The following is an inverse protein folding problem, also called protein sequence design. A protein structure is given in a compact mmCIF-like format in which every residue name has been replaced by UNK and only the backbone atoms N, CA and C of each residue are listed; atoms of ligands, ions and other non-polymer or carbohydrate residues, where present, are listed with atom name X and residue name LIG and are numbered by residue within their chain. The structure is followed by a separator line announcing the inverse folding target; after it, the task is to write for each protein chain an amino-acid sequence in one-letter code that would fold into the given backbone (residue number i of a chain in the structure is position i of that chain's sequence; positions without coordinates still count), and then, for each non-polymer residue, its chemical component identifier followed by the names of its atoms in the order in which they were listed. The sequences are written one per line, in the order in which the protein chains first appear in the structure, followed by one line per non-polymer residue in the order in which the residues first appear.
data_IF_474453487986
#
_entry.id   IF_474453487986
#
_cell.length_a   1.000
_cell.length_b   1.000
_cell.length_c   1.000
_cell.angle_alpha   90.00
_cell.angle_beta   90.00
_cell.angle_gamma   90.00
#
_symmetry.space_group_name_H-M   'P 1'
#
loop_
_entity.id
_entity.type
_entity.pdbx_description
1 polymer ?
#
# COMPACT_ATOMS: atom_id res chain seq x y z
N UNK A 1 -25.53 14.96 -22.26
CA UNK A 1 -24.81 15.15 -20.95
C UNK A 1 -25.44 13.32 -20.72
N UNK A 2 -24.94 12.25 -21.47
CA UNK A 2 -24.92 11.10 -20.75
C UNK A 2 -23.67 10.04 -21.48
N UNK A 3 -23.06 10.31 -20.63
CA UNK A 3 -21.78 9.20 -20.85
C UNK A 3 -21.12 8.94 -19.51
N UNK A 4 -21.24 9.40 -18.31
CA UNK A 4 -20.59 9.75 -16.61
C UNK A 4 -20.98 8.61 -15.65
N UNK A 5 -22.33 8.22 -15.78
CA UNK A 5 -23.06 7.93 -14.89
C UNK A 5 -22.40 5.89 -14.92
N UNK A 6 -21.82 5.59 -15.66
CA UNK A 6 -21.62 3.97 -15.47
C UNK A 6 -20.26 4.15 -14.37
N UNK A 7 -19.15 5.44 -14.54
CA UNK A 7 -18.00 5.26 -14.37
C UNK A 7 -18.52 5.73 -12.54
N UNK A 8 -18.95 6.20 -12.96
CA UNK A 8 -19.49 7.10 -10.82
C UNK A 8 -19.86 5.99 -10.16
N UNK A 9 -21.42 5.08 -10.73
CA UNK A 9 -21.43 3.89 -9.84
C UNK A 9 -20.38 3.09 -9.72
N UNK A 10 -19.76 2.37 -10.96
CA UNK A 10 -18.32 1.77 -10.47
C UNK A 10 -17.85 1.68 -9.57
N UNK A 11 -17.33 3.35 -9.40
CA UNK A 11 -16.43 4.21 -8.29
C UNK A 11 -16.92 4.17 -6.92
N UNK A 12 -18.80 4.07 -6.85
CA UNK A 12 -19.17 3.93 -5.81
C UNK A 12 -18.99 2.68 -5.44
N UNK A 13 -18.92 1.83 -6.32
CA UNK A 13 -19.52 0.28 -5.68
C UNK A 13 -17.85 -0.32 -5.16
N UNK A 14 -17.02 0.15 -5.82
CA UNK A 14 -15.47 0.08 -5.12
C UNK A 14 -14.71 0.90 -4.09
N UNK A 15 -15.64 1.73 -3.56
CA UNK A 15 -15.47 2.51 -2.82
C UNK A 15 -15.91 1.91 -1.36
N UNK A 16 -17.32 1.35 -1.75
CA UNK A 16 -17.78 0.67 -1.05
C UNK A 16 -17.56 -0.65 -0.07
N UNK A 17 -16.82 -1.29 -1.58
CA UNK A 17 -15.76 -2.45 -1.54
C UNK A 17 -14.54 -2.30 -0.08
N UNK A 18 -14.04 -1.31 -0.37
CA UNK A 18 -12.83 -0.67 0.30
C UNK A 18 -13.56 -0.51 1.67
N UNK A 19 -14.42 0.28 1.83
CA UNK A 19 -14.52 0.53 2.97
C UNK A 19 -15.42 -0.45 4.03
N UNK A 20 -16.23 -1.51 3.06
CA UNK A 20 -16.47 -2.86 3.40
C UNK A 20 -15.05 -3.67 3.94
N UNK A 21 -14.20 -3.68 3.49
CA UNK A 21 -13.04 -4.73 3.61
C UNK A 21 -12.16 -3.77 4.91
N UNK A 22 -12.53 -2.81 4.94
CA UNK A 22 -11.39 -1.68 5.98
C UNK A 22 -12.62 -2.07 7.79
N UNK A 23 -13.92 -2.12 7.24
CA UNK A 23 -14.96 -2.24 8.32
C UNK A 23 -14.72 -3.78 8.67
N UNK A 24 -14.75 -4.48 8.04
CA UNK A 24 -14.66 -5.84 8.04
C UNK A 24 -13.48 -6.32 9.03
N UNK A 25 -11.86 -5.71 8.72
CA UNK A 25 -10.92 -5.94 9.19
C UNK A 25 -10.77 -5.69 10.58
N UNK A 26 -11.62 -3.97 10.83
CA UNK A 26 -11.65 -3.58 12.14
C UNK A 26 -12.42 -4.20 12.67
N UNK A 27 -13.24 -5.02 12.46
CA UNK A 27 -14.29 -5.84 13.41
C UNK A 27 -13.87 -7.56 13.72
N UNK A 28 -12.76 -7.77 12.96
CA UNK A 28 -12.00 -9.38 12.60
C UNK A 28 -11.32 -9.18 13.84
N UNK A 29 -10.30 -8.31 13.37
CA UNK A 29 -8.99 -7.63 14.40
C UNK A 29 -9.11 -7.98 16.09
N UNK A 30 -10.57 -7.69 16.78
CA UNK A 30 -11.07 -7.41 18.03
C UNK A 30 -11.64 -9.69 18.62
N UNK A 31 -12.52 -9.75 17.05
CA UNK A 31 -13.38 -11.18 17.10
C UNK A 31 -12.35 -12.52 17.61
N UNK A 32 -12.82 -13.05 18.38
CA UNK A 32 -13.01 -14.79 19.04
C UNK A 32 -12.65 -15.58 17.68
N UNK A 33 -11.90 -16.85 17.82
CA UNK A 33 -11.51 -17.21 16.77
C UNK A 33 -13.22 -18.30 16.40
N UNK A 34 -13.68 -18.43 15.36
CA UNK A 34 -14.57 -18.80 14.79
C UNK A 34 -14.80 -20.22 15.06
N UNK A 35 -15.35 -20.75 16.12
CA UNK A 35 -16.30 -22.08 16.57
C UNK A 35 -16.51 -22.97 15.37
N UNK A 36 -15.57 -24.03 14.55
CA UNK A 36 -15.91 -24.81 13.62
C UNK A 36 -14.55 -25.35 13.28
N UNK A 37 -15.28 -26.69 11.78
CA UNK A 37 -14.32 -27.15 11.28
C UNK A 37 -13.30 -26.79 10.66
N UNK A 38 -13.44 -25.45 10.20
CA UNK A 38 -12.54 -25.13 9.14
C UNK A 38 -11.44 -24.05 9.21
N UNK A 39 -10.38 -23.86 9.42
CA UNK A 39 -9.09 -22.66 10.24
C UNK A 39 -9.50 -21.12 9.50
N UNK A 40 -9.87 -21.01 8.54
CA UNK A 40 -11.16 -19.79 7.75
C UNK A 40 -12.49 -19.87 7.39
N UNK A 41 -13.40 -19.31 8.02
CA UNK A 41 -14.62 -19.27 7.73
C UNK A 41 -14.71 -18.54 5.91
N UNK A 42 -15.57 -19.21 5.41
CA UNK A 42 -16.09 -18.55 3.67
C UNK A 42 -16.05 -17.04 3.60
N UNK A 43 -16.57 -16.44 4.58
CA UNK A 43 -16.69 -15.26 4.58
C UNK A 43 -15.21 -14.84 5.19
N UNK A 44 -14.17 -14.80 5.86
CA UNK A 44 -13.19 -14.29 5.97
C UNK A 44 -12.22 -14.92 4.95
N UNK A 45 -11.95 -15.96 3.86
CA UNK A 45 -11.65 -15.58 2.81
C UNK A 45 -12.50 -15.07 1.88
N UNK A 46 -13.49 -14.62 1.45
CA UNK A 46 -14.27 -13.28 0.62
C UNK A 46 -13.35 -12.19 1.29
N UNK A 47 -13.54 -11.77 2.60
CA UNK A 47 -13.16 -10.85 2.92
C UNK A 47 -11.66 -10.39 2.82
N UNK A 48 -10.93 -10.99 3.36
CA UNK A 48 -9.27 -10.78 3.63
C UNK A 48 -8.39 -11.22 2.52
N UNK A 49 -9.02 -12.30 1.55
CA UNK A 49 -8.30 -12.60 0.29
C UNK A 49 -9.02 -12.17 -0.52
N UNK A 50 -10.11 -12.33 -1.19
CA UNK A 50 -10.84 -12.25 -2.78
C UNK A 50 -10.92 -10.78 -2.66
N UNK A 51 -11.54 -10.47 -1.51
CA UNK A 51 -11.92 -8.68 -2.10
C UNK A 51 -10.70 -7.47 -2.44
N UNK A 52 -9.61 -8.17 -1.45
CA UNK A 52 -8.52 -7.24 -1.77
C UNK A 52 -7.83 -7.26 -3.52
N UNK A 53 -7.91 -8.77 -4.02
CA UNK A 53 -7.77 -9.14 -5.57
C UNK A 53 -8.74 -8.58 -6.42
N UNK A 54 -9.58 -8.21 -5.78
CA UNK A 54 -10.72 -7.99 -6.82
C UNK A 54 -10.69 -6.01 -7.17
N UNK A 55 -10.72 -5.92 -5.36
CA UNK A 55 -10.38 -4.28 -5.37
C UNK A 55 -8.98 -3.71 -6.54
N UNK A 56 -8.20 -4.88 -6.21
CA UNK A 56 -7.08 -4.31 -7.32
C UNK A 56 -7.40 -4.15 -8.47
N UNK A 57 -8.35 -5.30 -9.07
CA UNK A 57 -8.20 -5.87 -10.60
C UNK A 57 -9.68 -4.58 -11.08
N UNK A 58 -10.58 -4.46 -9.96
CA UNK A 58 -11.35 -3.03 -9.99
C UNK A 58 -11.17 -2.03 -10.56
N UNK A 59 -9.91 -1.80 -9.45
CA UNK A 59 -8.78 -0.17 -9.86
C UNK A 59 -8.30 -0.18 -11.06
N UNK A 60 -7.83 -1.01 -11.92
CA UNK A 60 -7.27 -1.39 -12.83
C UNK A 60 -7.87 -0.91 -13.98
N UNK A 61 -9.54 -2.03 -14.40
CA UNK A 61 -10.57 -1.57 -14.99
C UNK A 61 -11.35 0.07 -14.97
N UNK A 62 -11.80 -0.17 -13.50
CA UNK A 62 -12.34 1.26 -13.70
C UNK A 62 -10.97 2.47 -14.19
N UNK A 63 -9.94 2.82 -13.92
CA UNK A 63 -9.00 3.06 -14.92
C UNK A 63 -9.09 3.58 -16.30
N UNK A 64 -9.14 2.02 -16.63
CA UNK A 64 -9.66 1.91 -17.94
C UNK A 64 -10.48 3.22 -18.33
N UNK A 65 -11.49 2.66 -17.78
CA UNK A 65 -12.97 3.45 -18.32
C UNK A 65 -12.90 4.48 -18.07
N UNK A 66 -12.32 5.25 -17.44
CA UNK A 66 -12.19 6.79 -17.00
C UNK A 66 -11.34 7.39 -18.12
N UNK A 67 -10.00 6.62 -18.22
CA UNK A 67 -9.27 7.44 -19.13
C UNK A 67 -9.42 7.35 -20.46
N UNK A 68 -10.10 6.36 -20.94
CA UNK A 68 -11.58 6.28 -22.22
C UNK A 68 -12.37 7.60 -22.02
N UNK A 69 -12.68 8.10 -21.00
CA UNK A 69 -14.30 8.52 -21.10
C UNK A 69 -13.81 10.19 -20.88
N UNK A 70 -12.54 10.66 -20.07
CA UNK A 70 -12.17 11.75 -19.41
C UNK A 70 -11.69 12.69 -20.60
N UNK A 71 -11.05 11.85 -21.74
CA UNK A 71 -10.51 13.40 -22.45
C UNK A 71 -10.14 12.21 -23.95
N UNK A 72 -11.20 12.16 -25.52
CA UNK A 72 -10.75 11.35 -26.51
C UNK A 72 -9.24 11.47 -26.87
N UNK A 73 -8.45 12.39 -26.08
CA UNK A 73 -7.10 12.56 -26.62
C UNK A 73 -6.15 12.21 -25.35
N UNK A 74 -6.79 12.15 -23.80
CA UNK A 74 -5.67 11.45 -22.74
C UNK A 74 -5.08 10.09 -23.32
N UNK A 75 -3.37 9.93 -23.83
CA UNK A 75 -3.29 8.89 -24.46
C UNK A 75 -3.01 7.45 -23.44
N UNK A 76 -4.63 7.11 -23.77
CA UNK A 76 -5.03 5.49 -23.20
C UNK A 76 -3.19 4.31 -23.04
N UNK A 77 -2.97 4.68 -24.26
CA UNK A 77 -1.52 4.09 -23.87
C UNK A 77 -0.76 4.42 -22.78
N UNK A 78 -0.69 6.06 -22.83
CA UNK A 78 0.80 6.08 -21.77
C UNK A 78 -0.07 6.40 -20.06
N UNK A 79 -1.16 5.94 -19.96
CA UNK A 79 -2.12 5.70 -18.93
C UNK A 79 -2.14 4.07 -18.51
N UNK A 80 -2.02 2.85 -19.59
CA UNK A 80 -2.36 2.17 -19.28
C UNK A 80 -0.85 0.73 -19.33
N UNK A 81 -0.69 0.98 -20.70
CA UNK A 81 0.62 0.20 -21.44
C UNK A 81 2.18 1.21 -21.36
N UNK A 82 2.24 2.19 -20.77
CA UNK A 82 3.72 2.54 -20.38
C UNK A 82 4.31 1.88 -19.25
N UNK A 83 5.52 1.16 -19.54
CA UNK A 83 6.72 1.14 -18.56
C UNK A 83 5.66 1.67 -17.11
N UNK A 84 5.89 2.98 -16.73
CA UNK A 84 5.58 3.22 -15.33
C UNK A 84 3.98 3.06 -15.09
N UNK A 85 3.17 2.83 -15.97
CA UNK A 85 1.94 2.32 -15.38
C UNK A 85 1.37 0.89 -15.69
N UNK A 86 2.36 -0.27 -16.05
CA UNK A 86 2.20 -1.38 -15.43
C UNK A 86 3.08 -1.36 -14.29
N UNK A 87 3.92 -0.72 -13.44
CA UNK A 87 4.95 -0.54 -12.67
C UNK A 87 3.82 -0.70 -11.24
N UNK A 88 3.25 0.72 -11.82
CA UNK A 88 1.89 0.98 -10.75
C UNK A 88 0.92 0.11 -10.66
N UNK A 89 0.47 -0.18 -11.72
CA UNK A 89 -0.90 -1.76 -11.26
C UNK A 89 -0.13 -3.00 -11.02
N UNK A 90 1.03 -2.99 -11.50
CA UNK A 90 1.24 -4.54 -10.83
C UNK A 90 1.80 -4.11 -9.51
N UNK A 91 2.26 -2.70 -8.91
CA UNK A 91 2.88 -2.64 -7.92
C UNK A 91 1.34 -2.85 -7.01
N UNK A 92 0.50 -2.31 -7.13
CA UNK A 92 -1.25 -2.12 -6.24
C UNK A 92 -1.54 -3.27 -6.09
N UNK A 93 -1.73 -4.55 -7.45
CA UNK A 93 -1.77 -5.26 -7.23
C UNK A 93 -1.32 -6.37 -5.95
N UNK A 94 0.19 -6.17 -6.02
CA UNK A 94 1.04 -6.70 -4.73
C UNK A 94 0.53 -6.61 -3.81
N UNK A 95 0.98 -4.92 -3.47
CA UNK A 95 0.17 -4.78 -2.05
C UNK A 95 -1.03 -4.80 -1.52
N UNK A 96 -1.85 -5.18 -2.34
CA UNK A 96 -3.25 -5.47 -2.03
C UNK A 96 -3.45 -7.02 -1.54
N UNK A 97 -2.54 -7.81 -2.46
CA UNK A 97 -2.53 -9.10 -2.49
C UNK A 97 -1.46 -9.55 -0.90
N UNK A 98 -0.60 -9.25 -0.92
CA UNK A 98 0.05 -9.18 0.26
C UNK A 98 -0.19 -8.62 1.60
N UNK A 99 -1.21 -7.66 1.61
CA UNK A 99 -1.87 -7.60 2.67
C UNK A 99 -3.30 -8.27 3.16
N UNK A 100 -3.58 -8.77 1.83
CA UNK A 100 -4.73 -9.94 1.92
C UNK A 100 -4.30 -11.20 2.92
N UNK A 101 -2.85 -11.68 2.16
CA UNK A 101 -1.83 -12.66 2.37
C UNK A 101 -1.59 -12.65 4.12
N UNK A 102 -1.14 -11.44 4.64
CA UNK A 102 -0.74 -11.08 6.25
C UNK A 102 -2.21 -11.58 6.98
N UNK A 103 -3.01 -10.71 6.70
CA UNK A 103 -4.38 -10.74 7.37
C UNK A 103 -4.98 -12.13 7.49
N UNK A 104 -5.30 -13.21 6.21
CA UNK A 104 -5.39 -14.58 6.34
C UNK A 104 -4.83 -15.16 7.22
N UNK A 105 -3.22 -15.41 7.26
CA UNK A 105 -2.09 -15.91 7.75
C UNK A 105 -2.20 -15.94 9.28
N UNK A 106 -2.32 -14.23 9.36
CA UNK A 106 -2.64 -13.62 10.80
C UNK A 106 -3.85 -14.55 11.35
N UNK A 107 -5.25 -14.37 10.64
CA UNK A 107 -6.01 -14.89 11.57
C UNK A 107 -5.89 -16.59 11.16
N UNK A 108 -5.57 -17.26 10.47
CA UNK A 108 -5.39 -19.04 10.54
C UNK A 108 -4.23 -19.15 11.86
N UNK A 109 -3.27 -18.51 11.84
CA UNK A 109 -2.57 -18.27 13.06
C UNK A 109 -2.90 -18.55 14.34
N UNK A 110 -3.61 -17.45 14.88
CA UNK A 110 -4.24 -17.36 15.75
C UNK A 110 -5.75 -18.09 16.09
N UNK A 111 -6.23 -18.82 14.85
CA UNK A 111 -7.05 -19.56 15.16
C UNK A 111 -6.88 -21.44 15.37
N UNK A 112 -5.27 -21.70 15.07
CA UNK A 112 -4.32 -22.80 15.29
C UNK A 112 -4.31 -22.99 16.41
N UNK A 113 -4.78 -24.79 16.54
CA UNK A 113 -4.89 -25.15 18.09
C UNK A 113 -3.30 -25.79 18.19
N UNK A 114 -3.06 -25.51 19.27
CA UNK A 114 -1.42 -25.71 20.26
C UNK A 114 -1.02 -26.70 19.58
N UNK A 115 -1.42 -27.95 18.82
CA UNK A 115 -0.90 -29.84 18.54
C UNK A 115 -0.48 -29.46 17.50
N UNK A 116 -0.57 -28.40 16.53
CA UNK A 116 0.21 -28.24 15.09
C UNK A 116 0.93 -26.57 15.22
N UNK A 117 0.79 -25.72 16.57
CA UNK A 117 2.25 -25.01 16.59
C UNK A 117 3.77 -24.90 16.25
N UNK A 118 4.03 -26.46 17.05
CA UNK A 118 5.04 -26.46 16.29
C UNK A 118 5.07 -27.56 14.76
N UNK A 119 4.38 -27.70 14.24
CA UNK A 119 4.52 -28.61 12.72
C UNK A 119 4.83 -27.33 11.61
N UNK A 120 5.04 -28.24 10.68
CA UNK A 120 5.57 -27.38 9.18
C UNK A 120 4.36 -26.60 8.31
N UNK A 121 2.90 -27.16 9.30
CA UNK A 121 2.06 -26.15 8.54
C UNK A 121 1.90 -25.18 9.51
N UNK A 122 2.31 -24.89 10.98
CA UNK A 122 2.47 -23.69 11.47
C UNK A 122 3.90 -22.52 10.69
N UNK A 123 5.00 -23.14 10.38
CA UNK A 123 6.27 -22.87 10.26
C UNK A 123 5.69 -22.00 8.88
N UNK A 124 4.81 -22.63 7.86
CA UNK A 124 4.19 -22.35 6.77
C UNK A 124 3.53 -20.57 6.88
N UNK A 125 2.60 -21.36 7.80
CA UNK A 125 1.50 -19.43 8.12
C UNK A 125 2.30 -18.60 8.72
N UNK A 126 3.34 -18.99 9.88
CA UNK A 126 3.90 -17.79 10.30
C UNK A 126 4.59 -16.88 8.72
N UNK A 127 5.27 -17.79 8.39
CA UNK A 127 6.23 -16.92 7.15
C UNK A 127 4.76 -16.05 6.15
N UNK A 128 3.72 -17.18 5.93
CA UNK A 128 2.97 -16.06 5.07
C UNK A 128 2.75 -14.74 5.81
N UNK A 129 2.40 -15.15 7.38
CA UNK A 129 2.23 -13.65 7.95
C UNK A 129 3.48 -13.05 8.32
N UNK A 130 4.38 -13.08 8.56
CA UNK A 130 5.39 -12.26 9.26
C UNK A 130 6.29 -11.79 7.95
N UNK A 131 6.44 -13.18 7.09
CA UNK A 131 7.30 -12.19 6.32
C UNK A 131 6.98 -12.00 4.89
N UNK A 132 6.13 -12.86 3.94
CA UNK A 132 5.45 -12.97 2.60
C UNK A 132 4.65 -11.93 2.19
N UNK A 133 3.74 -12.00 3.52
CA UNK A 133 2.52 -10.91 3.67
C UNK A 133 3.57 -9.51 3.81
N UNK A 134 4.27 -9.31 4.54
CA UNK A 134 4.72 -7.50 4.94
C UNK A 134 5.54 -7.82 3.70
N UNK A 135 6.41 -8.28 3.01
CA UNK A 135 7.73 -8.55 1.68
C UNK A 135 6.39 -7.66 0.66
N UNK A 136 5.50 -8.57 0.13
CA UNK A 136 4.67 -8.13 -0.68
C UNK A 136 4.18 -7.04 -0.42
N UNK A 137 3.66 -6.59 0.66
CA UNK A 137 2.69 -5.15 1.29
C UNK A 137 3.92 -3.99 0.89
N UNK A 138 5.13 -4.11 1.24
CA UNK A 138 6.69 -3.34 1.26
C UNK A 138 6.41 -3.20 -0.43
N UNK A 139 7.04 -3.89 -1.37
CA UNK A 139 7.46 -4.10 -2.37
C UNK A 139 6.27 -3.10 -3.55
N UNK A 140 4.94 -3.51 -2.96
CA UNK A 140 3.69 -3.16 -3.75
C UNK A 140 3.72 -1.52 -3.43
N UNK A 141 4.02 -1.20 -2.04
CA UNK A 141 3.86 0.33 -1.83
C UNK A 141 5.01 0.79 -2.44
N UNK A 142 6.11 0.55 -2.34
CA UNK A 142 7.14 0.92 -3.18
C UNK A 142 7.02 1.52 -4.97
N UNK A 143 6.60 0.43 -5.59
CA UNK A 143 6.43 0.28 -6.62
C UNK A 143 5.57 1.42 -6.83
N UNK A 144 4.37 1.34 -6.74
CA UNK A 144 3.00 2.36 -6.68
C UNK A 144 3.28 3.43 -6.42
N UNK A 145 3.93 3.55 -5.12
CA UNK A 145 4.68 5.30 -4.98
C UNK A 145 5.97 5.90 -5.46
N UNK A 146 6.79 4.88 -5.91
CA UNK A 146 7.94 5.16 -7.06
C UNK A 146 7.25 5.85 -8.32
N UNK A 147 6.10 4.81 -8.99
CA UNK A 147 5.61 5.09 -10.45
C UNK A 147 4.50 6.57 -10.60
N UNK A 148 4.16 6.81 -9.12
CA UNK A 148 3.48 8.29 -8.84
C UNK A 148 4.38 8.85 -8.89
N UNK A 149 5.65 9.51 -8.36
CA UNK A 149 6.41 10.13 -8.16
C UNK A 149 7.08 10.52 -9.43
N UNK A 150 7.57 9.12 -10.38
CA UNK A 150 7.82 9.32 -11.96
C UNK A 150 6.93 10.17 -12.49
N UNK A 151 5.76 9.60 -12.62
CA UNK A 151 5.18 10.29 -13.66
C UNK A 151 3.81 11.54 -12.70
N UNK A 152 4.36 11.61 -11.89
CA UNK A 152 3.08 12.78 -11.11
C UNK A 152 3.25 13.93 -10.95
N UNK A 153 4.94 14.22 -10.62
CA UNK A 153 5.65 15.36 -10.46
C UNK A 153 5.58 16.30 -11.23
N UNK A 154 4.98 17.79 -10.94
CA UNK A 154 4.41 18.59 -11.51
C UNK A 154 3.50 18.63 -12.36
N UNK A 155 2.61 17.45 -12.09
CA UNK A 155 1.32 17.40 -13.00
C UNK A 155 -0.16 18.14 -12.33
N UNK A 156 0.21 18.46 -11.30
CA UNK A 156 -0.27 19.37 -10.45
C UNK A 156 -0.55 20.88 -10.24
N UNK A 157 -1.51 21.92 -10.05
CA UNK A 157 -1.36 22.90 -9.47
C UNK A 157 -0.31 22.95 -7.86
N UNK A 158 0.40 24.34 -7.99
CA UNK A 158 1.83 24.36 -7.52
C UNK A 158 0.91 24.64 -5.85
N UNK A 159 0.82 23.77 -4.97
CA UNK A 159 0.33 23.89 -3.40
C UNK A 159 0.91 25.51 -2.83
N UNK A 160 -0.47 26.20 -2.33
CA UNK A 160 -0.09 27.72 -2.02
C UNK A 160 -0.81 27.56 -0.65
N UNK A 161 -0.03 28.84 0.28
CA UNK A 161 -0.68 28.78 1.50
C UNK A 161 -0.88 27.66 2.48
N UNK A 162 -2.00 27.95 2.86
CA UNK A 162 -2.67 26.23 3.97
C UNK A 162 -2.46 24.92 3.41
N UNK A 163 -2.42 24.80 2.18
CA UNK A 163 -2.96 23.53 1.48
C UNK A 163 -1.20 22.79 2.11
N UNK A 164 0.02 23.11 1.64
CA UNK A 164 1.30 22.90 1.79
C UNK A 164 1.24 22.03 3.52
N UNK A 165 1.10 22.60 4.42
CA UNK A 165 1.09 22.20 5.67
C UNK A 165 0.56 21.09 5.82
N UNK A 166 -0.99 21.06 4.98
CA UNK A 166 -2.14 19.92 5.37
C UNK A 166 -1.20 18.31 3.71
N UNK A 167 -0.52 18.80 3.23
CA UNK A 167 -0.32 17.56 2.48
C UNK A 167 1.03 17.16 3.25
N UNK A 168 2.03 17.98 3.74
CA UNK A 168 3.31 17.34 4.51
C UNK A 168 2.68 16.69 5.83
N UNK A 169 1.19 16.78 6.45
CA UNK A 169 0.91 16.59 7.62
C UNK A 169 0.66 14.96 6.96
N UNK A 170 -0.42 15.15 6.02
CA UNK A 170 -0.34 14.05 5.38
C UNK A 170 0.01 13.01 5.01
N UNK A 171 1.32 13.33 4.55
CA UNK A 171 2.53 12.68 4.28
C UNK A 171 3.45 11.70 5.29
N UNK A 172 3.32 12.58 6.62
CA UNK A 172 3.67 12.38 7.53
C UNK A 172 2.61 10.57 8.05
N UNK A 173 1.53 11.19 8.37
CA UNK A 173 0.65 10.11 8.49
C UNK A 173 0.23 8.98 7.59
N UNK A 174 0.45 8.86 6.06
CA UNK A 174 0.04 7.56 5.40
C UNK A 174 1.38 7.33 5.68
N UNK A 175 2.62 8.11 4.21
CA UNK A 175 3.66 7.24 4.16
C UNK A 175 4.75 7.22 5.06
N UNK A 176 4.78 8.03 5.91
CA UNK A 176 5.53 7.89 6.92
C UNK A 176 5.31 6.75 7.90
N UNK A 177 4.20 6.91 8.70
CA UNK A 177 3.77 5.84 9.57
C UNK A 177 3.94 4.73 8.73
N UNK A 178 3.81 4.20 7.37
CA UNK A 178 3.41 2.84 6.39
C UNK A 178 5.05 2.85 6.66
N UNK A 179 6.11 3.62 6.36
CA UNK A 179 7.41 3.14 6.09
C UNK A 179 8.09 2.36 7.89
N UNK A 180 7.78 3.61 8.72
CA UNK A 180 8.24 3.09 9.98
C UNK A 180 7.18 1.55 10.25
N UNK A 181 5.95 1.73 10.17
CA UNK A 181 5.30 0.15 10.49
C UNK A 181 6.03 -1.01 9.30
N UNK A 182 6.39 -0.96 8.02
CA UNK A 182 6.88 -1.55 7.32
C UNK A 182 8.40 -2.19 8.16
N UNK A 183 9.22 -1.24 8.61
CA UNK A 183 10.53 -0.83 8.88
C UNK A 183 10.30 -1.85 10.60
N UNK A 184 9.62 -1.06 11.38
CA UNK A 184 9.74 -1.69 12.67
C UNK A 184 8.84 -2.84 13.20
N UNK A 185 7.41 -2.82 12.91
CA UNK A 185 6.43 -3.57 12.94
C UNK A 185 6.67 -4.89 12.19
N UNK A 186 7.28 -4.70 10.69
CA UNK A 186 7.84 -6.34 9.93
C UNK A 186 8.78 -6.35 9.91
N UNK A 187 9.87 -5.94 10.73
CA UNK A 187 11.32 -5.96 11.09
C UNK A 187 12.10 -5.69 9.59
N UNK A 188 11.67 -5.27 8.22
CA UNK A 188 12.03 -4.88 7.28
C UNK A 188 12.64 -3.61 6.96
N UNK A 189 13.60 -3.31 7.90
CA UNK A 189 14.36 -2.14 8.70
C UNK A 189 15.11 -1.84 7.47
N UNK A 190 16.02 -2.38 6.53
CA UNK A 190 17.03 -2.46 5.47
C UNK A 190 16.25 -1.71 4.26
N UNK A 191 15.02 -2.66 4.28
CA UNK A 191 14.65 -2.25 2.90
C UNK A 191 13.65 -1.55 3.30
N UNK A 192 12.90 -1.05 3.97
CA UNK A 192 12.29 0.77 4.17
C UNK A 192 13.29 1.68 4.60
N UNK A 193 14.47 1.44 4.87
CA UNK A 193 15.50 2.86 4.85
C UNK A 193 15.77 2.76 3.15
N UNK A 194 16.20 1.86 2.64
CA UNK A 194 16.66 1.68 1.16
C UNK A 194 15.46 2.25 0.11
N UNK A 195 14.34 1.59 0.36
CA UNK A 195 12.80 2.40 -0.46
C UNK A 195 12.75 3.92 -0.06
N UNK A 196 12.85 4.35 0.92
CA UNK A 196 12.53 5.89 1.52
C UNK A 196 13.81 6.55 0.83
N UNK A 197 15.04 5.86 1.03
CA UNK A 197 16.41 6.99 0.09
C UNK A 197 16.21 7.03 -1.19
N UNK A 198 15.60 5.92 -1.82
CA UNK A 198 15.17 5.87 -3.44
C UNK A 198 14.13 6.88 -3.51
N UNK A 199 12.88 6.26 -2.87
CA UNK A 199 11.76 7.57 -3.37
C UNK A 199 11.87 8.79 -2.61
N UNK A 200 12.79 9.25 -2.32
CA UNK A 200 13.47 10.75 -2.02
C UNK A 200 14.53 11.23 -2.70
N UNK A 201 15.25 10.17 -3.49
CA UNK A 201 16.62 10.57 -4.27
C UNK A 201 15.51 10.93 -5.85
N UNK A 202 14.47 9.91 -6.09
CA UNK A 202 14.54 9.85 -7.28
C UNK A 202 13.34 11.70 -7.61
N UNK A 203 12.93 11.84 -6.32
CA UNK A 203 12.42 13.16 -6.17
C UNK A 203 13.17 14.72 -6.35
N UNK A 204 14.55 14.05 -5.07
CA UNK A 204 15.17 15.17 -5.65
C UNK A 204 16.13 15.19 -6.87
N UNK A 205 16.01 14.62 -7.99
CA UNK A 205 16.63 14.33 -8.92
C UNK A 205 16.00 15.03 -10.39
N UNK A 206 14.94 15.02 -9.93
CA UNK A 206 13.74 14.88 -10.82
C UNK A 206 13.18 17.01 -10.24
N UNK A 207 13.32 17.63 -9.21
CA UNK A 207 13.20 18.94 -8.96
C UNK A 207 14.23 19.06 -7.66
N UNK A 208 14.35 20.65 -7.62
CA UNK A 208 14.99 21.17 -6.40
C UNK A 208 14.43 20.85 -5.16
N UNK A 209 15.04 20.51 -4.30
CA UNK A 209 14.45 20.72 -2.68
C UNK A 209 13.34 21.86 -2.37
N UNK A 210 13.43 23.08 -2.90
CA UNK A 210 12.38 23.93 -2.08
C UNK A 210 10.75 23.85 -3.39
N UNK A 211 11.24 22.91 -3.95
CA UNK A 211 9.80 22.40 -5.12
C UNK A 211 9.13 21.74 -4.44
N UNK A 212 10.02 20.71 -3.78
CA UNK A 212 8.89 19.22 -2.86
C UNK A 212 8.11 19.71 -2.58
N UNK A 213 7.81 21.06 -1.66
CA UNK A 213 6.60 21.09 -0.82
C UNK A 213 5.63 21.89 -1.37
N UNK A 214 6.08 22.38 -2.68
CA UNK A 214 5.26 23.03 -3.81
C UNK A 214 4.47 22.14 -4.48
N UNK A 215 5.08 20.84 -4.87
CA UNK A 215 4.16 19.87 -6.03
C UNK A 215 3.15 19.36 -5.21
N UNK A 216 2.14 18.93 -5.18
CA UNK A 216 1.37 18.03 -4.71
C UNK A 216 1.97 16.69 -4.66
N UNK A 217 2.14 15.84 -5.43
CA UNK A 217 2.75 14.62 -5.48
C UNK A 217 3.68 14.86 -4.74
N UNK A 218 4.99 15.04 -4.90
CA UNK A 218 6.10 15.52 -3.99
C UNK A 218 6.05 15.90 -2.47
N UNK A 219 5.05 16.71 -1.74
CA UNK A 219 4.66 17.60 -0.63
C UNK A 219 3.88 15.62 -0.30
N UNK A 220 2.96 15.48 -1.01
CA UNK A 220 2.32 13.57 -0.03
C UNK A 220 3.46 12.81 0.39
N UNK A 221 4.04 12.45 -0.72
CA UNK A 221 5.27 11.83 -0.40
C UNK A 221 6.45 11.20 -0.09
N UNK A 222 7.18 12.82 -0.35
CA UNK A 222 8.59 12.92 0.09
C UNK A 222 8.93 13.19 1.84
N UNK A 223 7.90 13.85 2.05
CA UNK A 223 8.08 14.57 3.64
C UNK A 223 8.05 13.03 4.34
N UNK A 224 6.95 12.40 4.19
CA UNK A 224 6.64 11.07 5.23
C UNK A 224 7.97 10.06 5.01
N UNK A 225 8.32 9.89 3.61
CA UNK A 225 9.13 9.06 3.02
C UNK A 225 10.41 9.56 3.73
N UNK A 226 11.16 10.48 3.90
CA UNK A 226 12.34 11.12 3.99
C UNK A 226 12.63 10.93 5.14
N UNK A 227 11.19 11.36 6.33
CA UNK A 227 11.64 11.71 7.75
C UNK A 227 11.68 9.77 8.07
N UNK A 228 10.52 9.12 8.08
CA UNK A 228 10.94 7.90 8.20
C UNK A 228 11.80 6.97 7.92
N UNK A 229 12.50 7.12 7.07
CA UNK A 229 13.70 6.73 6.38
C UNK A 229 15.05 7.51 7.57
N UNK A 230 14.81 8.66 7.79
CA UNK A 230 16.31 8.94 9.20
C UNK A 230 15.65 8.12 10.28
N UNK A 231 14.20 8.88 10.56
CA UNK A 231 13.75 7.84 12.02
C UNK A 231 13.97 6.42 12.12
N UNK A 232 14.31 5.46 11.14
CA UNK A 232 15.01 4.21 10.81
C UNK A 232 16.03 4.20 11.23
N UNK A 233 16.62 5.41 10.52
CA UNK A 233 19.13 5.28 10.87
C UNK A 233 18.71 5.35 12.00
N UNK A 234 18.00 6.12 12.12
CA UNK A 234 18.30 6.66 14.00
C UNK A 234 17.90 5.61 15.05
N UNK A 235 16.81 4.73 15.00
CA UNK A 235 16.50 3.64 15.84
C UNK A 235 17.31 2.54 15.46
N UNK A 236 18.11 2.71 14.36
CA UNK A 236 18.71 1.08 14.03
C UNK A 236 20.26 1.00 14.77
N UNK A 237 20.77 2.80 14.86
CA UNK A 237 22.54 3.46 15.29
C UNK A 237 21.70 3.83 16.96
N UNK A 238 20.85 3.93 17.26
CA UNK A 238 20.40 4.31 19.04
C UNK A 238 20.01 3.23 19.58
N UNK A 239 19.12 2.52 19.43
CA UNK A 239 18.21 1.45 20.18
C UNK A 239 18.72 0.27 20.07
N UNK A 240 20.14 0.34 19.19
CA UNK A 240 20.48 -1.37 18.94
C UNK A 240 19.25 -2.35 18.31
N UNK A 241 18.38 -1.88 17.24
CA UNK A 241 17.53 -2.68 16.44
C UNK A 241 18.36 -3.38 15.52
N UNK A 242 19.04 -4.82 15.76
CA UNK A 242 19.49 -5.44 15.05
C UNK A 242 19.05 -5.77 13.32
N UNK A 243 19.28 -4.96 12.20
CA UNK A 243 18.85 -6.15 11.22
C UNK A 243 18.97 -7.45 11.28
N UNK A 244 17.78 -7.71 11.31
CA UNK A 244 17.63 -9.19 11.54
C UNK A 244 17.78 -9.33 9.84
N UNK A 245 18.71 -10.29 9.10
CA UNK A 245 18.32 -10.80 7.41
C UNK A 245 17.52 -11.90 8.27
N UNK A 246 16.43 -11.92 7.56
CA UNK A 246 15.60 -13.37 7.18
C UNK A 246 16.86 -14.23 6.33
#
# INVERSE_FOLDING_TARGET
MRVTAPVARSVFWLLIALVAWELYQSLRAGAEVPSGSWAIPAVDLIFLVLIPAFAAFAFTRLFLVVGQSARGTLNIYTAISSPVAWVFWIGLAIALIGHGLHLAAHAIHKAMPAIFTEGEFASKIIFLDGEVGYLLLAVGLFLTSAAVLISGQGSGQRLSGPERPVFVLGSLATYGVAIIYLGVGAGQIIFAIIASAILSAVSLWNMPPYEVTRDPVAALIVPGALLAGIALIIWTIVVGGQPTWP
#
